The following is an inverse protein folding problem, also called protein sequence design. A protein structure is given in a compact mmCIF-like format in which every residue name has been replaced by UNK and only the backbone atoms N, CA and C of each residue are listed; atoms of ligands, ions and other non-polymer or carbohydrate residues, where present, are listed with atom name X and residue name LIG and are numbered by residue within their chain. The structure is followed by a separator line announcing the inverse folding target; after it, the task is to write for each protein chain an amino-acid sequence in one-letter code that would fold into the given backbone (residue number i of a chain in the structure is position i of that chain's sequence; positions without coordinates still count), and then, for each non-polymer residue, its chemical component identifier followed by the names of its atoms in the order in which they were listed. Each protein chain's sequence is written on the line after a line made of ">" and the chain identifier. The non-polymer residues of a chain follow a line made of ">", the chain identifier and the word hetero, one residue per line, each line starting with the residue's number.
data_IF_250982480417
#
_entry.id   IF_250982480417
#
_cell.length_a   1.000
_cell.length_b   1.000
_cell.length_c   1.000
_cell.angle_alpha   90.00
_cell.angle_beta   90.00
_cell.angle_gamma   90.00
#
_symmetry.space_group_name_H-M   'P 1'
#
loop_
_entity.id
_entity.type
_entity.pdbx_description
1 polymer ?
#
# COMPACT_ATOMS: atom_id res chain seq x y z
N UNK A 1 -6.66 -7.10 -12.57
CA UNK A 1 -6.97 -8.07 -13.30
C UNK A 1 -8.49 -8.78 -12.56
N UNK A 2 -8.03 -9.15 -11.38
CA UNK A 2 -9.15 -10.04 -10.54
C UNK A 2 -10.21 -9.43 -10.44
N UNK A 3 -10.37 -7.91 -9.85
CA UNK A 3 -11.50 -7.49 -9.55
C UNK A 3 -11.92 -6.67 -10.73
N UNK A 4 -11.07 -6.76 -12.25
CA UNK A 4 -12.30 -6.34 -13.32
C UNK A 4 -12.88 -7.36 -13.75
N UNK A 5 -12.42 -8.69 -13.91
CA UNK A 5 -13.35 -9.73 -13.97
C UNK A 5 -14.18 -10.02 -13.17
N UNK A 6 -13.80 -9.82 -12.02
CA UNK A 6 -15.02 -10.13 -11.29
C UNK A 6 -16.32 -9.00 -11.44
N UNK A 7 -16.01 -7.54 -11.90
CA UNK A 7 -17.14 -6.89 -12.22
C UNK A 7 -17.59 -6.80 -13.61
N UNK A 8 -17.20 -7.73 -14.74
CA UNK A 8 -17.69 -8.00 -15.66
C UNK A 8 -18.06 -9.31 -15.90
N UNK A 9 -18.30 -10.01 -14.51
CA UNK A 9 -18.84 -11.20 -14.15
C UNK A 9 -20.27 -11.10 -14.17
N UNK A 10 -21.49 -12.51 -14.43
CA UNK A 10 -22.73 -12.04 -14.33
C UNK A 10 -22.93 -12.40 -13.02
N UNK A 11 -23.91 -10.73 -12.59
CA UNK A 11 -24.58 -10.74 -11.63
C UNK A 11 -25.40 -11.80 -11.14
N UNK A 12 -25.33 -12.70 -11.08
CA UNK A 12 -26.19 -13.92 -10.58
C UNK A 12 -25.61 -14.16 -8.88
N UNK A 13 -24.89 -13.69 -8.73
CA UNK A 13 -24.45 -14.38 -7.06
C UNK A 13 -23.63 -15.05 -7.14
N UNK A 14 -23.14 -15.54 -7.79
CA UNK A 14 -22.22 -16.87 -7.66
C UNK A 14 -20.93 -16.74 -8.13
N UNK A 15 -20.47 -15.47 -8.58
CA UNK A 15 -19.09 -14.87 -8.22
C UNK A 15 -18.74 -13.84 -7.34
N UNK A 16 -17.73 -14.28 -6.44
CA UNK A 16 -17.08 -12.97 -5.31
C UNK A 16 -15.90 -13.01 -5.46
N UNK A 17 -15.40 -11.61 -5.30
CA UNK A 17 -14.23 -10.93 -4.91
C UNK A 17 -13.89 -10.90 -3.68
N UNK A 18 -12.67 -11.22 -3.38
CA UNK A 18 -11.88 -10.77 -2.19
C UNK A 18 -10.71 -9.57 -2.34
N UNK A 19 -11.39 -8.47 -2.47
CA UNK A 19 -10.83 -7.20 -3.22
C UNK A 19 -9.95 -6.44 -1.75
N UNK A 20 -8.95 -5.45 -1.79
CA UNK A 20 -8.35 -4.95 -1.38
C UNK A 20 -8.65 -3.63 -1.26
N UNK A 21 -8.26 -3.03 0.02
CA UNK A 21 -8.77 -1.35 -0.42
C UNK A 21 -7.67 -0.55 -1.41
N UNK A 22 -6.85 -0.89 -1.21
CA UNK A 22 -6.06 -0.48 -2.89
C UNK A 22 -6.57 -0.38 -4.15
N UNK A 23 -7.41 -1.68 -4.34
CA UNK A 23 -8.46 -1.82 -5.92
C UNK A 23 -9.66 -1.30 -5.61
N UNK A 24 -10.27 -1.29 -4.38
CA UNK A 24 -11.78 -0.49 -4.67
C UNK A 24 -11.84 0.75 -4.15
N UNK A 25 -11.02 1.48 -3.92
CA UNK A 25 -11.13 2.91 -2.64
C UNK A 25 -9.43 3.59 -3.60
N UNK A 26 -8.43 3.28 -3.17
CA UNK A 26 -7.42 3.87 -3.74
C UNK A 26 -7.21 4.17 -4.83
N UNK A 27 -7.29 3.10 -6.03
CA UNK A 27 -6.84 3.08 -7.67
C UNK A 27 -7.74 3.60 -7.93
N UNK A 28 -9.17 3.74 -7.95
CA UNK A 28 -10.23 4.61 -8.54
C UNK A 28 -10.44 6.31 -8.44
N UNK A 29 -9.09 6.29 -7.60
CA UNK A 29 -9.14 7.81 -7.26
C UNK A 29 -7.79 8.48 -8.03
N UNK A 30 -7.04 7.33 -7.86
CA UNK A 30 -5.68 7.76 -8.95
C UNK A 30 -5.42 7.43 -10.16
N UNK A 31 -6.30 6.88 -11.26
CA UNK A 31 -6.19 6.60 -12.25
C UNK A 31 -7.74 6.86 -13.09
N UNK A 32 -7.43 7.52 -13.90
CA UNK A 32 -8.83 8.04 -14.81
C UNK A 32 -9.25 7.23 -15.55
N UNK A 33 -8.74 6.37 -16.12
CA UNK A 33 -8.81 5.54 -16.67
C UNK A 33 -9.47 4.23 -15.70
N UNK A 34 -10.30 3.79 -15.17
CA UNK A 34 -10.33 2.31 -14.84
C UNK A 34 -11.14 1.74 -14.99
N UNK A 35 -11.09 0.31 -15.62
CA UNK A 35 -12.15 -0.83 -16.13
C UNK A 35 -13.09 -0.81 -15.67
N UNK A 36 -13.36 -0.74 -14.57
CA UNK A 36 -14.48 -0.85 -12.91
C UNK A 36 -14.94 0.00 -12.14
N UNK A 37 -16.43 0.55 -11.99
CA UNK A 37 -16.71 1.32 -11.14
C UNK A 37 -16.70 0.44 -9.93
N UNK A 38 -16.02 0.81 -9.22
CA UNK A 38 -16.33 -0.30 -7.78
C UNK A 38 -17.78 0.20 -6.72
N UNK A 39 -18.52 1.18 -6.79
CA UNK A 39 -19.60 1.43 -6.59
C UNK A 39 -20.42 1.19 -7.26
N UNK A 40 -20.52 0.74 -8.81
CA UNK A 40 -21.74 0.63 -9.64
C UNK A 40 -21.06 -0.66 -9.95
N UNK A 41 -20.37 -1.52 -10.13
CA UNK A 41 -20.00 -2.50 -11.08
C UNK A 41 -19.90 -3.59 -9.58
N UNK A 42 -19.93 -3.48 -8.54
CA UNK A 42 -19.67 -4.30 -7.42
C UNK A 42 -21.21 -3.99 -6.04
N UNK A 43 -21.35 -5.26 -5.86
CA UNK A 43 -22.09 -5.42 -4.57
C UNK A 43 -20.90 -5.47 -2.94
N UNK A 44 -21.22 -4.86 -2.46
CA UNK A 44 -20.32 -5.07 -0.98
C UNK A 44 -21.05 -6.23 0.05
N UNK A 45 -20.40 -7.15 0.05
CA UNK A 45 -21.08 -8.08 1.19
C UNK A 45 -20.61 -8.31 2.19
N UNK A 46 -19.23 -7.41 2.93
CA UNK A 46 -18.94 -8.01 3.86
C UNK A 46 -17.25 -7.46 4.23
N UNK A 47 -17.02 -6.64 4.87
CA UNK A 47 -15.55 -6.56 5.49
C UNK A 47 -14.93 -8.01 6.28
N UNK A 48 -14.02 -8.64 5.72
CA UNK A 48 -13.59 -9.97 6.27
C UNK A 48 -12.59 -9.62 7.59
N UNK A 49 -11.85 -8.60 7.26
CA UNK A 49 -10.38 -8.07 8.23
C UNK A 49 -10.20 -7.11 7.76
N UNK A 50 -9.64 -6.81 8.62
CA UNK A 50 -8.68 -5.21 9.03
C UNK A 50 -7.49 -5.31 9.04
N UNK A 51 -6.64 -5.14 8.40
CA UNK A 51 -5.07 -5.34 8.10
C UNK A 51 -4.27 -4.00 9.00
N UNK A 52 -3.68 -3.81 9.93
CA UNK A 52 -3.10 -2.52 10.75
C UNK A 52 -1.69 -2.59 9.61
N UNK A 53 -1.29 -1.02 9.26
CA UNK A 53 -0.04 -0.94 8.80
C UNK A 53 0.82 -0.75 10.03
N UNK A 54 2.14 -1.43 9.69
CA UNK A 54 3.52 -1.76 10.38
C UNK A 54 4.46 -0.97 9.83
N UNK A 55 5.37 -0.21 10.55
CA UNK A 55 6.36 0.35 9.91
C UNK A 55 7.30 -0.46 10.63
N UNK A 56 8.67 -1.07 9.97
CA UNK A 56 9.67 -1.28 10.08
C UNK A 56 10.89 -1.40 9.66
N UNK A 57 11.83 -0.88 10.36
CA UNK A 57 13.29 -0.90 9.66
C UNK A 57 14.33 -2.05 9.48
N UNK A 58 15.44 -1.88 8.72
CA UNK A 58 16.37 -2.27 9.00
C UNK A 58 17.36 -2.47 10.10
N UNK A 59 17.33 -3.75 10.65
CA UNK A 59 18.32 -3.55 12.33
C UNK A 59 19.52 -2.49 12.18
N UNK A 60 20.22 -2.48 10.85
CA UNK A 60 21.47 -1.42 10.79
C UNK A 60 21.73 -0.08 10.95
N UNK A 61 20.21 -0.14 10.63
CA UNK A 61 19.78 1.36 10.98
C UNK A 61 19.67 2.22 12.21
N UNK A 62 19.76 1.03 13.49
CA UNK A 62 20.35 1.89 14.66
C UNK A 62 19.26 2.49 15.44
N UNK A 63 18.19 2.79 14.81
CA UNK A 63 16.57 3.70 15.67
C UNK A 63 15.95 2.15 16.30
N UNK A 64 15.21 3.15 17.02
CA UNK A 64 14.04 2.16 17.60
C UNK A 64 13.13 2.63 18.01
N UNK A 65 12.58 3.91 17.78
CA UNK A 65 11.37 4.75 17.91
C UNK A 65 11.19 5.36 16.17
N UNK A 66 9.80 5.43 16.20
CA UNK A 66 9.39 6.14 15.28
C UNK A 66 9.64 7.89 15.47
N UNK A 67 10.29 8.25 16.10
CA UNK A 67 10.59 9.54 16.75
C UNK A 67 12.19 9.75 15.75
N UNK A 68 13.08 8.68 16.74
CA UNK A 68 14.75 8.59 15.97
C UNK A 68 14.57 8.50 14.34
N UNK A 69 13.26 7.62 13.90
CA UNK A 69 13.38 7.58 12.09
C UNK A 69 13.20 8.99 11.54
N UNK A 70 12.37 9.34 12.33
CA UNK A 70 11.92 10.75 11.75
C UNK A 70 13.00 12.03 11.62
N UNK A 71 13.37 11.96 13.08
CA UNK A 71 14.54 12.71 13.35
C UNK A 71 15.64 12.28 12.03
N UNK A 72 15.82 11.27 11.57
CA UNK A 72 17.25 10.58 11.16
C UNK A 72 16.73 10.87 9.50
N UNK A 73 15.60 10.78 9.19
CA UNK A 73 15.26 11.32 8.02
C UNK A 73 15.35 12.32 7.63
N UNK A 74 14.97 13.42 8.56
CA UNK A 74 15.06 14.72 8.31
C UNK A 74 16.47 14.94 8.48
N UNK A 75 17.59 14.75 8.98
CA UNK A 75 18.95 14.62 8.99
C UNK A 75 19.53 14.74 7.29
N UNK A 76 18.94 13.73 6.28
CA UNK A 76 19.22 12.90 5.30
C UNK A 76 18.26 12.93 4.91
N UNK A 77 17.48 14.10 3.82
CA UNK A 77 16.70 13.76 2.89
C UNK A 77 16.88 13.55 1.84
N UNK A 78 15.74 12.61 1.34
CA UNK A 78 16.62 12.15 -0.36
C UNK A 78 16.89 10.42 0.16
N UNK A 79 17.65 10.31 1.40
CA UNK A 79 18.76 9.22 1.41
C UNK A 79 17.97 8.09 1.78
N UNK A 80 16.77 8.16 2.44
CA UNK A 80 15.73 6.93 3.02
C UNK A 80 14.86 6.51 2.14
N UNK A 81 15.00 5.33 1.90
CA UNK A 81 13.71 4.37 0.77
C UNK A 81 12.97 3.81 2.18
N UNK A 82 11.61 3.77 1.66
CA UNK A 82 10.83 2.59 2.30
C UNK A 82 10.35 1.82 1.00
N UNK A 83 9.81 -0.02 1.33
CA UNK A 83 9.62 -0.32 0.50
C UNK A 83 7.95 -0.69 0.81
N UNK A 84 7.08 -0.71 -0.37
CA UNK A 84 5.47 -1.13 -0.44
C UNK A 84 5.33 -1.75 -1.44
N UNK A 85 3.77 -2.49 -1.37
CA UNK A 85 3.20 -3.26 -2.64
C UNK A 85 3.13 -2.94 -3.86
N UNK A 86 3.88 -1.70 -3.96
CA UNK A 86 3.76 -1.24 -5.39
C UNK A 86 2.71 0.28 -5.35
N UNK A 87 2.69 1.35 -6.32
CA UNK A 87 1.87 2.72 -6.12
C UNK A 87 0.36 1.99 -6.40
N UNK A 88 -0.49 2.85 -5.28
CA UNK A 88 -1.77 2.44 -5.10
C UNK A 88 -2.26 1.51 -3.77
N UNK A 89 -1.26 0.83 -3.42
CA UNK A 89 -1.30 0.12 -2.41
C UNK A 89 -2.25 0.80 -1.29
N UNK A 90 -2.56 0.39 -0.32
CA UNK A 90 -2.42 0.97 1.28
C UNK A 90 -1.51 1.48 1.81
N UNK A 91 -0.04 0.13 2.02
CA UNK A 91 1.24 0.19 2.13
C UNK A 91 1.88 1.62 1.73
N UNK A 92 1.55 2.29 0.36
CA UNK A 92 2.24 2.63 -0.05
C UNK A 92 1.59 4.43 0.08
N UNK A 93 0.47 4.06 0.46
CA UNK A 93 -0.47 5.88 0.80
C UNK A 93 -0.29 5.79 2.14
N UNK A 94 0.55 4.87 3.27
CA UNK A 94 0.56 4.69 4.53
C UNK A 94 1.85 5.64 4.52
N UNK A 95 2.58 5.22 3.64
CA UNK A 95 4.27 5.69 3.76
C UNK A 95 4.37 7.62 3.13
N UNK A 96 3.06 7.22 2.57
CA UNK A 96 3.16 9.00 1.58
C UNK A 96 2.42 9.79 2.67
N UNK A 97 1.48 9.21 3.35
CA UNK A 97 0.96 9.91 4.37
C UNK A 97 1.93 10.17 5.76
N UNK A 98 2.68 9.09 6.22
CA UNK A 98 3.81 9.43 7.24
C UNK A 98 4.87 10.50 6.53
N UNK A 99 5.08 10.84 5.46
CA UNK A 99 6.08 11.41 4.70
C UNK A 99 5.40 12.93 4.58
N UNK A 100 3.90 13.30 4.43
CA UNK A 100 3.22 14.46 4.80
C UNK A 100 2.98 14.87 6.51
N UNK A 101 2.68 13.72 6.92
CA UNK A 101 2.55 14.39 8.74
C UNK A 101 3.99 14.64 9.44
N UNK A 102 5.11 13.74 8.96
CA UNK A 102 6.17 14.08 9.94
C UNK A 102 7.14 15.21 9.03
N UNK A 103 6.53 15.64 7.66
CA UNK A 103 8.18 16.53 7.50
C UNK A 103 8.57 15.67 6.75
N UNK A 104 8.99 14.47 6.03
CA UNK A 104 10.22 14.29 6.07
C UNK A 104 10.25 13.51 4.46
N UNK A 105 11.47 13.90 3.42
CA UNK A 105 11.57 12.94 2.49
C UNK A 105 12.22 12.43 2.44
N UNK A 106 11.80 10.95 2.34
CA UNK A 106 11.85 9.40 1.95
C UNK A 106 11.84 8.96 1.13
N UNK A 107 12.05 7.90 0.18
CA UNK A 107 11.63 7.88 -1.47
C UNK A 107 10.75 6.86 -1.16
N UNK A 108 9.92 6.06 -2.03
CA UNK A 108 9.19 5.53 -2.12
C UNK A 108 9.82 4.21 -3.29
N UNK A 109 10.01 2.92 -2.70
CA UNK A 109 10.61 1.83 -3.51
C UNK A 109 9.58 1.09 -3.99
N UNK A 110 8.72 0.86 -5.05
CA UNK A 110 7.87 -0.03 -5.60
C UNK A 110 8.47 -1.65 -5.69
N UNK A 111 8.64 -2.34 -4.61
CA UNK A 111 8.21 -3.69 -5.37
C UNK A 111 9.13 -4.58 -5.73
N UNK A 112 10.74 -3.91 -6.06
CA UNK A 112 11.30 -4.49 -7.11
C UNK A 112 12.94 -4.32 -6.65
N UNK A 113 13.06 -3.45 -4.88
CA UNK A 113 14.61 -3.82 -4.67
C UNK A 113 15.26 -5.46 -4.50
N UNK A 114 16.07 -5.47 -4.91
CA UNK A 114 17.04 -6.37 -4.82
C UNK A 114 17.02 -6.64 -3.17
N UNK A 115 15.97 -6.61 -2.38
CA UNK A 115 15.85 -7.12 -1.29
C UNK A 115 16.28 -8.86 -1.25
N UNK A 116 17.90 -8.59 -0.68
CA UNK A 116 18.14 -9.76 -0.14
C UNK A 116 17.49 -9.96 1.32
N UNK A 117 16.40 -10.32 0.91
CA UNK A 117 15.81 -10.62 2.48
C UNK A 117 16.77 -11.99 2.92
N UNK A 118 17.37 -11.87 4.20
CA UNK A 118 18.14 -12.85 5.04
C UNK A 118 16.83 -14.18 4.96
N UNK A 119 17.16 -15.24 4.42
CA UNK A 119 16.48 -16.35 4.32
C UNK A 119 16.04 -16.33 5.71
N UNK A 120 14.59 -16.45 6.49
CA UNK A 120 14.21 -17.25 7.72
C UNK A 120 14.74 -18.30 7.80
N UNK A 121 15.76 -18.59 9.37
CA UNK A 121 15.75 -20.18 9.18
C UNK A 121 14.85 -21.14 9.29
#
# INVERSE_FOLDING_TARGET
>A
IGVDASAKARPDGHTLVMASSGAVVILPHMRANMPYDPLRDLAPVSQVLGVPQIVSVAPNLGVRSLQELVAMARARPGQLAFGSAGIGSSLHMAGELLKLRAGIDVTASAGSAPARCPRWP
#
